data_IF_400851898552
#
_entry.id   IF_400851898552
#
_cell.length_a   1.000
_cell.length_b   1.000
_cell.length_c   1.000
_cell.angle_alpha   90.00
_cell.angle_beta   90.00
_cell.angle_gamma   90.00
#
_symmetry.space_group_name_H-M   'P 1'
#
loop_
_entity.id
_entity.type
_entity.pdbx_description
1 polymer ?
#
# COMPACT_ATOMS: atom_id res chain seq x y z
N UNK A 1 -1.02 -84.20 40.98
CA UNK A 1 -0.45 -83.46 40.19
C UNK A 1 -0.64 -82.71 39.10
N UNK A 2 -0.03 -81.61 39.10
CA UNK A 2 0.28 -80.92 38.05
C UNK A 2 -0.94 -79.68 37.94
N UNK A 3 -1.38 -78.48 38.56
CA UNK A 3 -1.84 -77.34 37.93
C UNK A 3 -1.47 -76.99 36.21
N UNK A 4 -2.46 -76.57 35.65
CA UNK A 4 -1.89 -75.86 34.61
C UNK A 4 -2.79 -74.80 34.19
N UNK A 5 -1.31 -73.71 34.57
CA UNK A 5 -1.99 -72.31 34.19
C UNK A 5 -2.56 -72.04 32.79
N UNK A 6 -3.36 -71.36 32.93
CA UNK A 6 -4.50 -70.11 31.78
C UNK A 6 -3.60 -69.26 31.81
N UNK A 7 -3.11 -69.01 29.90
CA UNK A 7 -2.44 -67.90 29.63
C UNK A 7 -3.43 -67.69 28.13
N UNK A 8 -4.58 -66.38 28.78
CA UNK A 8 -5.81 -65.42 28.35
C UNK A 8 -4.78 -64.35 27.05
N UNK A 9 -4.26 -64.76 25.98
CA UNK A 9 -3.62 -63.59 25.26
C UNK A 9 -4.30 -62.54 24.69
N UNK A 10 -4.44 -61.45 25.36
CA UNK A 10 -5.30 -60.03 25.41
C UNK A 10 -4.27 -59.54 24.45
N UNK A 11 -5.02 -59.06 23.14
CA UNK A 11 -4.62 -58.50 21.61
C UNK A 11 -5.03 -56.69 22.53
N UNK A 12 -4.13 -56.09 22.54
CA UNK A 12 -4.23 -54.74 22.86
C UNK A 12 -4.40 -54.05 21.57
N UNK A 13 -5.10 -54.05 20.86
CA UNK A 13 -5.27 -52.52 19.85
C UNK A 13 -5.10 -51.37 20.32
N UNK A 14 -3.50 -50.87 20.21
CA UNK A 14 -3.30 -49.51 19.95
C UNK A 14 -4.02 -48.82 18.98
N UNK A 15 -4.57 -48.26 19.16
CA UNK A 15 -5.67 -46.72 18.70
C UNK A 15 -4.69 -45.94 18.07
N UNK A 16 -3.98 -45.57 17.12
CA UNK A 16 -2.95 -44.25 17.21
C UNK A 16 -3.65 -43.20 16.56
N UNK A 17 -4.29 -42.35 17.78
CA UNK A 17 -4.99 -40.97 17.69
C UNK A 17 -4.37 -40.34 16.52
N UNK A 18 -4.35 -40.51 15.49
CA UNK A 18 -3.59 -38.92 14.35
C UNK A 18 -4.03 -37.57 15.10
N UNK A 19 -3.44 -37.00 15.82
CA UNK A 19 -3.55 -35.61 16.11
C UNK A 19 -3.71 -34.88 14.59
N UNK A 20 -4.58 -34.19 14.62
CA UNK A 20 -4.89 -33.67 13.31
C UNK A 20 -4.23 -32.05 13.85
N UNK A 21 -3.65 -31.81 13.05
CA UNK A 21 -3.19 -30.61 13.37
C UNK A 21 -3.85 -29.50 13.10
N UNK A 22 -4.62 -28.52 13.32
CA UNK A 22 -5.48 -27.44 12.06
C UNK A 22 -4.47 -27.42 11.65
N UNK A 23 -4.35 -26.97 10.10
CA UNK A 23 -3.67 -26.86 9.27
C UNK A 23 -3.96 -24.83 9.33
N UNK A 24 -2.53 -24.35 10.26
CA UNK A 24 -2.94 -22.35 10.17
C UNK A 24 -3.11 -22.41 8.52
N UNK A 25 -4.68 -21.94 8.64
CA UNK A 25 -4.45 -20.88 7.19
C UNK A 25 -3.89 -19.86 7.18
N UNK A 26 -3.26 -19.98 6.12
CA UNK A 26 -2.03 -19.03 5.86
C UNK A 26 -3.44 -17.62 5.53
N UNK A 27 -3.22 -16.69 6.12
CA UNK A 27 -3.69 -15.60 5.61
C UNK A 27 -4.15 -15.38 4.01
N UNK A 28 -4.60 -15.48 3.57
CA UNK A 28 -5.24 -15.22 2.23
C UNK A 28 -4.41 -13.62 1.74
N UNK A 29 -3.74 -13.54 1.17
CA UNK A 29 -3.00 -12.09 0.40
C UNK A 29 -3.93 -11.40 -0.32
N UNK A 30 -3.87 -10.04 0.14
CA UNK A 30 -5.15 -9.06 -0.51
C UNK A 30 -4.50 -8.95 -1.87
N UNK A 31 -5.61 -8.72 -2.84
CA UNK A 31 -4.93 -8.71 -4.17
C UNK A 31 -5.82 -8.36 -4.76
N UNK A 32 -5.79 -7.50 -6.24
CA UNK A 32 -6.54 -6.65 -7.19
C UNK A 32 -7.92 -7.35 -7.46
N UNK A 33 -7.70 -8.78 -7.30
CA UNK A 33 -9.23 -10.05 -7.37
C UNK A 33 -9.66 -10.51 -6.83
N UNK A 34 -9.22 -10.37 -5.48
CA UNK A 34 -10.14 -10.77 -3.87
C UNK A 34 -10.70 -9.43 -3.49
N UNK A 35 -9.98 -8.17 -3.64
CA UNK A 35 -10.30 -7.24 -2.84
C UNK A 35 -10.90 -5.96 -3.14
N UNK A 36 -11.71 -5.79 -2.87
CA UNK A 36 -12.54 -4.54 -3.52
C UNK A 36 -11.97 -3.24 -3.68
N UNK A 37 -11.79 -2.52 -4.57
CA UNK A 37 -11.43 -0.95 -4.54
C UNK A 37 -11.97 -0.12 -3.47
N UNK A 38 -11.28 0.90 -2.59
CA UNK A 38 -11.46 1.24 -1.77
C UNK A 38 -12.62 2.23 -1.80
N UNK A 39 -13.91 2.57 -1.37
CA UNK A 39 -14.50 3.81 -1.60
C UNK A 39 -14.23 4.86 -0.58
N UNK A 40 -13.69 4.36 0.48
CA UNK A 40 -13.14 5.71 1.63
C UNK A 40 -11.91 5.20 2.31
N UNK A 41 -11.67 6.07 3.07
CA UNK A 41 -10.12 6.36 3.69
C UNK A 41 -10.66 7.36 4.82
N UNK A 42 -9.98 6.37 6.44
CA UNK A 42 -10.05 7.25 7.33
C UNK A 42 -8.69 7.54 7.78
N UNK A 43 -8.70 8.75 7.99
CA UNK A 43 -7.64 10.00 8.38
C UNK A 43 -7.36 10.05 9.56
N UNK A 44 -6.74 10.06 10.21
CA UNK A 44 -6.26 10.67 11.79
C UNK A 44 -5.50 11.96 11.52
N UNK A 45 -6.36 12.96 11.62
CA UNK A 45 -5.77 14.56 11.80
C UNK A 45 -5.35 14.78 13.37
N UNK A 46 -3.56 14.82 13.34
CA UNK A 46 -2.97 15.25 14.13
C UNK A 46 -2.87 16.85 14.35
N UNK A 47 -2.49 17.44 15.57
CA UNK A 47 -2.15 18.92 15.42
C UNK A 47 -1.29 19.08 15.19
N UNK A 48 -1.31 20.25 14.33
CA UNK A 48 0.12 20.98 14.03
C UNK A 48 0.83 19.97 12.39
N UNK A 49 -0.07 19.25 12.32
CA UNK A 49 0.53 18.16 10.94
C UNK A 49 1.65 17.90 11.68
N UNK A 50 1.51 17.37 12.59
CA UNK A 50 3.17 16.84 13.17
C UNK A 50 3.13 15.30 14.01
N UNK A 51 4.11 14.20 13.76
CA UNK A 51 3.94 12.68 13.98
C UNK A 51 3.44 12.28 15.20
N UNK A 52 4.11 13.09 16.07
CA UNK A 52 4.09 13.18 17.49
C UNK A 52 3.26 13.81 18.56
N UNK A 53 2.26 14.71 17.91
CA UNK A 53 1.35 15.37 18.21
C UNK A 53 -0.30 14.60 18.19
N UNK A 54 -0.97 14.68 18.92
CA UNK A 54 -2.12 14.12 19.66
C UNK A 54 -2.45 13.99 18.62
N UNK A 55 -3.97 13.05 18.14
CA UNK A 55 -4.94 12.60 17.37
C UNK A 55 -5.97 13.44 17.96
N UNK A 56 -7.10 14.44 16.76
CA UNK A 56 -7.84 15.52 17.37
C UNK A 56 -9.20 14.76 16.88
N UNK A 57 -9.25 14.10 15.96
CA UNK A 57 -10.10 13.40 15.47
C UNK A 57 -9.60 12.72 14.10
N UNK A 58 -10.68 11.47 13.79
CA UNK A 58 -10.54 10.71 12.37
C UNK A 58 -11.86 11.22 11.31
N UNK A 59 -11.12 11.56 10.25
CA UNK A 59 -11.69 11.96 9.05
C UNK A 59 -12.27 11.09 8.38
N UNK A 60 -13.31 10.56 7.61
CA UNK A 60 -13.79 9.66 6.75
C UNK A 60 -13.84 10.31 5.26
N UNK A 61 -13.19 10.39 4.21
CA UNK A 61 -13.23 10.48 3.11
C UNK A 61 -13.51 9.73 1.88
N UNK A 62 -13.77 10.33 0.98
CA UNK A 62 -14.09 9.56 -0.44
C UNK A 62 -12.54 9.40 -0.47
N UNK A 63 -12.08 7.85 -0.91
CA UNK A 63 -10.94 7.35 -1.44
C UNK A 63 -9.98 8.16 -2.67
N UNK A 64 -10.68 8.59 -3.53
CA UNK A 64 -10.44 9.34 -4.72
C UNK A 64 -10.09 10.93 -4.50
N UNK A 65 -11.18 11.61 -3.61
CA UNK A 65 -10.43 12.91 -2.85
C UNK A 65 -9.65 12.90 -1.85
N UNK A 66 -9.52 11.88 -1.32
CA UNK A 66 -7.91 11.78 0.26
C UNK A 66 -6.50 11.76 -1.13
N UNK A 67 -6.96 10.97 -2.43
CA UNK A 67 -5.24 11.40 -3.48
C UNK A 67 -5.56 12.53 -4.20
N UNK A 68 -6.47 13.15 -4.27
CA UNK A 68 -6.49 14.25 -5.18
C UNK A 68 -5.79 15.22 -3.87
N UNK A 69 -5.86 15.65 -2.53
CA UNK A 69 -6.04 16.62 -1.82
C UNK A 69 -4.41 15.96 -1.18
N UNK A 70 -3.74 14.70 -1.43
CA UNK A 70 -2.14 14.00 -0.95
C UNK A 70 -1.44 14.75 -2.05
N UNK A 71 -1.72 14.34 -3.45
CA UNK A 71 -0.63 14.21 -4.62
C UNK A 71 -0.10 15.86 -4.51
N UNK A 72 -1.26 17.22 -4.59
CA UNK A 72 -0.16 18.20 -4.31
C UNK A 72 0.69 19.02 -3.59
N UNK A 73 0.78 17.87 -1.91
CA UNK A 73 1.50 18.15 -0.84
C UNK A 73 2.80 16.85 -1.35
N UNK A 74 2.78 16.00 -2.00
CA UNK A 74 3.92 15.01 -2.06
C UNK A 74 4.30 15.26 -3.56
N UNK A 75 3.94 15.63 -4.52
CA UNK A 75 4.66 16.14 -5.49
C UNK A 75 3.93 17.68 -5.80
N UNK A 76 5.25 18.69 -6.42
CA UNK A 76 4.95 19.83 -6.64
C UNK A 76 3.76 19.63 -8.03
N UNK A 77 2.64 20.47 -7.46
CA UNK A 77 1.57 21.38 -8.71
C UNK A 77 1.73 21.58 -9.67
N UNK A 78 3.49 22.31 -9.83
CA UNK A 78 3.83 22.70 -11.29
C UNK A 78 4.75 21.70 -12.09
N UNK A 79 4.94 20.68 -11.54
CA UNK A 79 5.59 19.43 -12.05
C UNK A 79 5.12 18.57 -13.59
N UNK A 80 5.45 17.94 -14.06
CA UNK A 80 5.44 17.59 -15.15
C UNK A 80 4.41 16.47 -15.53
N UNK A 81 3.32 16.28 -16.16
CA UNK A 81 2.25 15.44 -16.29
C UNK A 81 2.57 14.11 -16.02
N UNK A 82 3.39 14.01 -16.68
CA UNK A 82 4.14 12.45 -16.74
C UNK A 82 4.52 12.16 -15.38
N UNK A 83 5.31 12.63 -14.29
CA UNK A 83 5.49 12.73 -13.29
C UNK A 83 4.37 12.84 -12.03
N UNK A 84 3.42 13.58 -12.16
CA UNK A 84 2.16 14.13 -11.91
C UNK A 84 1.29 12.18 -11.44
N UNK A 85 1.51 11.58 -13.09
CA UNK A 85 0.71 10.47 -13.16
C UNK A 85 1.02 9.48 -12.09
N UNK A 86 2.56 8.88 -12.36
CA UNK A 86 3.16 8.35 -11.64
C UNK A 86 3.13 8.45 -9.73
N UNK A 87 3.15 9.84 -9.86
CA UNK A 87 2.72 9.82 -7.83
C UNK A 87 1.68 9.43 -7.69
N UNK A 88 0.44 9.61 -8.71
CA UNK A 88 -1.01 9.62 -8.74
C UNK A 88 -1.22 7.94 -7.90
N UNK A 89 -0.16 7.33 -8.78
CA UNK A 89 -0.51 5.62 -8.91
C UNK A 89 -0.14 5.58 -7.62
N UNK A 90 1.37 6.13 -6.90
CA UNK A 90 2.35 5.56 -5.68
C UNK A 90 1.38 6.18 -4.81
N UNK A 91 0.51 6.69 -4.78
CA UNK A 91 -0.08 7.46 -3.28
C UNK A 91 -0.98 6.42 -3.60
N UNK A 92 -2.34 6.38 -4.64
CA UNK A 92 -3.04 5.50 -4.23
C UNK A 92 -2.71 4.32 -3.65
N UNK A 93 -1.59 3.21 -4.53
CA UNK A 93 -1.00 2.18 -3.68
C UNK A 93 -0.75 1.85 -2.12
N UNK A 94 -0.20 2.99 -1.82
CA UNK A 94 0.33 3.57 -1.06
C UNK A 94 -1.10 3.45 0.17
N UNK A 95 -2.15 4.52 -0.16
CA UNK A 95 -3.15 4.19 0.86
C UNK A 95 -4.24 3.14 1.00
N UNK A 96 -4.67 2.46 -0.50
CA UNK A 96 -5.22 1.26 -0.52
C UNK A 96 -4.62 0.26 0.61
N UNK A 97 -3.06 0.09 0.37
CA UNK A 97 -2.66 -0.98 1.13
C UNK A 97 -2.85 -0.63 2.75
N UNK A 98 -3.03 0.54 3.26
CA UNK A 98 -3.31 1.21 4.55
C UNK A 98 -4.83 1.19 4.86
N UNK A 99 -5.59 0.68 3.87
CA UNK A 99 -6.77 0.64 3.94
C UNK A 99 -7.22 -0.63 4.26
N UNK A 100 -6.39 -1.42 4.58
CA UNK A 100 -6.29 -2.92 4.77
C UNK A 100 -5.83 -3.24 5.90
N UNK A 101 -4.55 -2.68 6.27
CA UNK A 101 -4.05 -2.59 7.41
C UNK A 101 -4.32 -1.57 8.38
N UNK A 102 -4.92 -0.94 9.14
CA UNK A 102 -5.57 -0.13 9.96
C UNK A 102 -4.51 0.02 11.24
N UNK A 103 -4.65 1.29 11.72
CA UNK A 103 -3.54 1.16 12.94
C UNK A 103 -4.63 1.93 14.15
N UNK A 104 -4.45 1.43 15.51
CA UNK A 104 -5.08 1.74 16.21
C UNK A 104 -4.07 1.98 17.71
N UNK A 105 -4.25 3.76 17.72
CA UNK A 105 -3.69 4.15 18.53
C UNK A 105 -4.45 5.24 19.51
N UNK A 106 -4.43 5.25 20.74
CA UNK A 106 -5.00 6.75 21.66
C UNK A 106 -6.71 5.84 21.56
N UNK A 107 -7.50 5.03 21.61
CA UNK A 107 -8.50 4.75 21.16
C UNK A 107 -8.82 5.14 19.99
N UNK A 108 -8.34 5.42 18.65
CA UNK A 108 -8.82 5.69 17.67
C UNK A 108 -8.32 4.79 16.34
N UNK A 109 -8.93 4.07 15.41
CA UNK A 109 -8.86 3.01 14.36
C UNK A 109 -8.95 3.94 13.21
N UNK A 110 -7.67 4.16 12.43
CA UNK A 110 -7.12 5.04 11.46
C UNK A 110 -6.90 4.26 10.40
N UNK A 111 -6.89 4.52 8.73
CA UNK A 111 -5.97 3.43 7.94
C UNK A 111 -4.80 4.56 8.08
N UNK A 112 -4.80 5.67 7.55
CA UNK A 112 -3.71 6.97 8.04
C UNK A 112 -3.81 7.90 8.51
N UNK A 113 -2.81 8.91 8.36
CA UNK A 113 -2.63 9.63 9.29
C UNK A 113 -1.85 11.88 8.26
N UNK A 114 -2.54 12.35 8.64
CA UNK A 114 -2.16 13.63 7.77
C UNK A 114 -0.50 13.60 8.00
N UNK A 115 0.20 13.76 8.24
CA UNK A 115 1.69 13.52 8.02
C UNK A 115 2.49 12.66 7.31
N UNK A 116 3.66 13.23 7.47
CA UNK A 116 5.13 12.52 6.69
C UNK A 116 4.81 10.94 7.02
N UNK A 117 4.32 10.45 8.22
CA UNK A 117 4.55 9.35 8.73
C UNK A 117 3.81 8.37 7.60
N UNK A 118 2.62 8.74 6.77
CA UNK A 118 2.05 7.97 5.86
C UNK A 118 2.21 8.80 4.84
N UNK A 119 1.13 10.13 4.34
CA UNK A 119 1.71 10.63 3.14
C UNK A 119 0.85 12.06 3.79
N UNK A 120 1.84 13.12 3.55
CA UNK A 120 1.12 14.70 3.48
C UNK A 120 -0.01 15.11 3.04
N UNK A 121 -1.48 15.10 3.73
CA UNK A 121 -2.41 15.21 4.13
C UNK A 121 -2.83 16.30 4.34
N UNK A 122 -3.87 17.53 3.22
CA UNK A 122 -4.17 18.36 3.37
C UNK A 122 -5.65 18.47 2.86
N UNK A 123 -6.55 18.66 3.84
CA UNK A 123 -8.38 18.91 3.36
C UNK A 123 -8.32 19.72 2.57
N UNK A 124 -9.02 19.39 1.24
CA UNK A 124 -9.51 20.55 0.14
C UNK A 124 -8.33 21.33 -0.55
N UNK A 125 -7.21 20.39 -0.45
CA UNK A 125 -6.53 21.07 -1.17
C UNK A 125 -5.55 20.85 -2.25
N UNK A 126 -6.45 19.84 -3.11
CA UNK A 126 -6.31 19.57 -4.69
C UNK A 126 -6.31 20.80 -5.77
N UNK A 127 -5.30 20.23 -6.65
CA UNK A 127 -5.22 21.12 -7.56
C UNK A 127 -5.66 20.88 -9.01
N UNK A 128 -5.96 21.76 -9.52
CA UNK A 128 -6.41 21.60 -11.04
C UNK A 128 -5.30 20.44 -11.52
N UNK A 129 -4.09 20.31 -11.59
CA UNK A 129 -2.72 19.76 -12.67
C UNK A 129 -2.59 18.55 -12.22
N UNK A 130 -2.75 18.17 -10.50
CA UNK A 130 -2.60 17.19 -10.03
C UNK A 130 -4.39 16.59 -10.18
N UNK A 131 -5.08 17.04 -9.88
CA UNK A 131 -6.33 16.38 -9.98
C UNK A 131 -6.60 15.64 -11.26
N UNK A 132 -6.14 16.82 -11.86
CA UNK A 132 -6.20 15.45 -13.82
C UNK A 132 -5.62 14.28 -13.46
N UNK A 133 -4.33 14.57 -13.05
CA UNK A 133 -2.86 13.12 -12.98
C UNK A 133 -3.89 12.38 -12.42
N UNK A 134 -4.55 12.51 -10.87
CA UNK A 134 -5.41 11.51 -9.92
C UNK A 134 -6.38 10.62 -11.28
N UNK A 135 -7.37 11.60 -11.40
CA UNK A 135 -8.66 11.07 -12.62
C UNK A 135 -8.03 10.32 -13.81
N UNK A 136 -7.07 10.88 -14.79
CA UNK A 136 -6.54 10.30 -15.77
C UNK A 136 -5.59 9.08 -15.26
N UNK A 137 -5.59 8.61 -14.13
CA UNK A 137 -4.78 7.01 -13.70
C UNK A 137 -6.10 6.45 -13.06
N UNK A 138 -7.06 7.00 -12.35
CA UNK A 138 -7.80 6.71 -11.37
C UNK A 138 -8.34 5.10 -11.72
N UNK A 139 -8.46 4.49 -12.96
CA UNK A 139 -8.88 3.08 -12.97
C UNK A 139 -7.17 2.13 -13.37
N UNK A 140 -6.11 2.83 -12.49
CA UNK A 140 -5.17 2.13 -12.89
C UNK A 140 -4.72 1.81 -11.83
N UNK A 141 -3.85 0.82 -11.70
CA UNK A 141 -2.91 0.14 -10.29
C UNK A 141 -1.74 -0.18 -10.84
N UNK A 142 -0.57 -0.52 -10.27
CA UNK A 142 0.32 -0.74 -10.72
C UNK A 142 1.32 -2.04 -9.36
N UNK A 143 1.08 -3.26 -9.51
CA UNK A 143 0.83 -4.36 -8.61
C UNK A 143 2.19 -5.44 -9.53
N UNK A 144 2.35 -6.40 -8.70
CA UNK A 144 3.56 -7.74 -8.67
C UNK A 144 2.69 -8.55 -9.51
N UNK A 145 3.02 -9.38 -10.31
CA UNK A 145 2.50 -10.30 -10.66
C UNK A 145 1.58 -10.98 -10.58
N UNK A 146 1.30 -11.67 -8.82
CA UNK A 146 0.54 -11.98 -8.53
C UNK A 146 -0.86 -11.12 -7.74
N UNK A 147 -0.48 -9.91 -8.12
CA UNK A 147 -1.96 -8.89 -8.44
C UNK A 147 -1.98 -8.56 -6.89
N UNK A 148 -1.16 -8.68 -6.03
CA UNK A 148 -0.60 -8.37 -4.57
C UNK A 148 -0.92 -6.99 -4.79
N UNK A 149 -1.95 -6.75 -3.14
CA UNK A 149 -1.88 -4.88 -3.03
C UNK A 149 -1.07 -4.72 -2.34
N UNK A 150 0.45 -3.86 -2.11
CA UNK A 150 1.41 -3.85 -2.08
C UNK A 150 1.66 -2.33 -1.81
N UNK A 151 2.42 -1.63 -0.96
CA UNK A 151 2.60 -0.26 -1.14
C UNK A 151 3.28 0.48 -1.75
N UNK A 152 3.57 1.54 -2.50
CA UNK A 152 4.33 1.92 -3.59
C UNK A 152 5.22 2.67 -2.54
N UNK A 153 6.34 2.65 -2.19
CA UNK A 153 7.65 3.46 -1.13
C UNK A 153 7.69 4.67 -2.32
N UNK A 154 7.82 5.93 -1.67
CA UNK A 154 8.47 6.91 -2.47
C UNK A 154 9.51 7.64 -1.34
N UNK A 155 10.33 8.84 -1.66
CA UNK A 155 10.55 9.47 -1.02
C UNK A 155 11.40 10.92 -1.99
N UNK A 156 11.71 12.07 -1.32
CA UNK A 156 11.67 13.36 -2.21
C UNK A 156 13.17 12.75 -3.10
N UNK A 157 13.96 12.58 -2.50
CA UNK A 157 15.71 12.63 -3.65
C UNK A 157 16.39 13.91 -3.95
N UNK A 158 17.33 13.30 -3.98
CA UNK A 158 18.52 14.92 -4.25
C UNK A 158 16.88 16.01 -5.16
N UNK A 159 16.77 17.32 -5.05
CA UNK A 159 16.27 18.11 -5.46
C UNK A 159 17.10 18.41 -7.12
N UNK A 160 15.96 18.31 -8.16
CA UNK A 160 16.91 18.78 -9.23
C UNK A 160 17.91 17.71 -9.78
N UNK A 161 17.69 16.48 -9.63
CA UNK A 161 18.66 15.25 -10.43
C UNK A 161 17.41 14.21 -10.38
N UNK A 162 18.56 13.27 -11.42
CA UNK A 162 17.96 12.09 -12.04
C UNK A 162 17.65 10.74 -11.00
N UNK A 163 18.41 11.42 -9.48
CA UNK A 163 18.55 10.41 -8.74
C UNK A 163 18.35 9.02 -9.25
N UNK A 164 19.56 8.25 -9.90
CA UNK A 164 19.35 7.09 -10.09
C UNK A 164 19.93 6.02 -9.42
N UNK A 165 20.24 6.30 -7.61
CA UNK A 165 20.29 5.33 -7.31
C UNK A 165 19.07 4.61 -6.36
N UNK A 166 17.83 5.50 -6.58
CA UNK A 166 16.39 4.90 -6.20
C UNK A 166 15.87 3.99 -7.41
N UNK A 167 16.73 3.97 -8.31
CA UNK A 167 16.17 2.93 -9.53
C UNK A 167 16.54 1.57 -9.32
N UNK A 168 15.36 0.51 -9.50
CA UNK A 168 15.42 -0.47 -9.08
C UNK A 168 14.78 -0.65 -7.24
N UNK A 169 14.99 -0.19 -6.76
CA UNK A 169 14.69 0.06 -5.07
C UNK A 169 13.47 -0.48 -4.90
N UNK A 170 12.63 -0.50 -5.84
CA UNK A 170 11.03 -0.40 -5.28
C UNK A 170 10.42 0.88 -4.39
N UNK A 171 11.31 2.33 -4.59
CA UNK A 171 11.06 3.02 -3.56
C UNK A 171 11.20 4.28 -4.92
N UNK A 172 10.00 4.96 -5.10
CA UNK A 172 10.38 6.06 -5.98
C UNK A 172 10.62 7.65 -5.91
N UNK A 173 11.96 7.98 -6.37
CA UNK A 173 12.44 9.42 -6.26
C UNK A 173 11.16 10.47 -6.87
N UNK A 174 10.63 11.56 -5.98
CA UNK A 174 10.02 12.58 -6.68
C UNK A 174 10.33 13.61 -6.87
N UNK A 175 11.69 13.81 -6.97
CA UNK A 175 12.58 14.84 -7.92
C UNK A 175 13.05 14.01 -9.10
N UNK A 176 13.31 12.61 -8.90
CA UNK A 176 13.67 11.75 -9.81
C UNK A 176 12.63 11.60 -11.34
N UNK A 177 11.11 11.27 -10.74
CA UNK A 177 10.23 11.17 -11.64
C UNK A 177 9.84 12.40 -12.33
N UNK A 178 10.18 13.77 -11.63
CA UNK A 178 10.05 14.79 -12.11
C UNK A 178 11.17 15.22 -13.47
N UNK A 179 12.27 15.15 -13.33
CA UNK A 179 13.41 15.01 -14.03
C UNK A 179 13.30 13.82 -15.12
N UNK A 180 12.57 12.37 -14.83
CA UNK A 180 12.35 11.45 -15.87
C UNK A 180 11.32 11.90 -17.09
N UNK A 181 9.88 12.50 -16.27
CA UNK A 181 8.90 13.36 -16.94
C UNK A 181 9.19 14.64 -17.98
N UNK A 182 9.92 15.32 -16.86
CA UNK A 182 10.11 16.88 -17.59
C UNK A 182 11.29 17.06 -18.74
N UNK A 183 12.69 16.06 -18.29
CA UNK A 183 14.34 16.16 -18.92
C UNK A 183 13.99 15.01 -20.00
N UNK A 184 13.52 13.95 -19.62
CA UNK A 184 13.80 12.55 -20.26
C UNK A 184 12.49 12.34 -21.34
N UNK A 185 11.45 13.24 -20.94
CA UNK A 185 10.09 12.84 -21.83
C UNK A 185 9.46 11.74 -21.58
N UNK A 186 9.87 10.89 -20.79
CA UNK A 186 9.45 9.63 -20.55
C UNK A 186 7.79 9.76 -19.87
N UNK A 187 6.92 8.76 -20.51
CA UNK A 187 5.90 8.74 -19.93
C UNK A 187 5.96 7.77 -18.69
N UNK A 188 4.60 8.27 -17.88
CA UNK A 188 4.54 7.74 -16.55
C UNK A 188 4.60 6.00 -16.24
N UNK A 189 4.29 5.20 -17.19
CA UNK A 189 4.91 3.65 -17.43
C UNK A 189 5.44 3.23 -17.33
N UNK A 190 6.86 3.97 -17.78
CA UNK A 190 8.37 3.74 -18.21
C UNK A 190 8.79 4.47 -16.91
N UNK A 191 8.19 5.22 -15.92
CA UNK A 191 8.97 5.96 -15.22
C UNK A 191 8.79 4.91 -13.71
N UNK A 192 7.70 4.36 -13.21
CA UNK A 192 7.00 3.32 -12.80
C UNK A 192 7.73 2.46 -13.15
N UNK A 193 7.87 1.59 -14.06
CA UNK A 193 8.90 0.36 -14.05
C UNK A 193 10.25 0.96 -13.88
N UNK A 194 11.16 1.56 -14.05
CA UNK A 194 12.05 1.93 -13.36
C UNK A 194 12.34 2.19 -11.96
N UNK A 195 11.25 2.51 -11.46
CA UNK A 195 11.87 2.29 -9.72
C UNK A 195 10.79 0.96 -9.27
N UNK A 196 10.41 0.38 -9.54
CA UNK A 196 8.96 -0.97 -9.33
C UNK A 196 9.52 -2.02 -10.42
N UNK A 197 10.54 -2.15 -10.31
CA UNK A 197 10.65 -3.34 -11.73
C UNK A 197 9.72 -4.84 -10.95
N UNK A 198 9.46 -5.61 -12.23
CA UNK A 198 8.64 -6.88 -12.32
C UNK A 198 7.19 -6.46 -11.70
N UNK A 199 6.72 -5.12 -11.41
CA UNK A 199 5.22 -4.82 -11.33
C UNK A 199 4.77 -4.61 -12.98
N UNK A 200 3.77 -4.50 -12.67
CA UNK A 200 2.88 -4.15 -14.09
C UNK A 200 1.70 -3.32 -13.85
N UNK A 201 1.50 -2.25 -14.54
CA UNK A 201 0.22 -1.52 -14.92
C UNK A 201 -0.88 -2.41 -15.22
N UNK A 202 -2.20 -2.62 -14.08
CA UNK A 202 -3.86 -3.06 -14.60
C UNK A 202 -4.54 -2.46 -14.46
N UNK A 203 -5.76 -2.33 -15.40
CA UNK A 203 -6.76 -1.82 -15.36
C UNK A 203 -8.06 -2.20 -14.03
N UNK A 204 -8.45 -2.02 -13.27
CA UNK A 204 -9.50 -2.04 -12.41
C UNK A 204 -10.70 -1.30 -12.44
#
# INVERSE_FOLDING_TARGET
MQRFLQVSLALILTTTACIVYPDTAKAQVHSIFNTSYPKTIRVAIRANNNPVSPILYVQTLGFEEYCQDVLPNEWGPSWNLESLKAGAIAIKMFAWYYTLHPTTESGFTYDVDNTTNFQEFKYLSGRVKTDLATQETWNMVYVPANGAITQLNYRAGAPFRENRSYLGTYMMSQWGSEYWGSKAKLPFESILRMYYPGYTLKFV
#
